data_IF_713047065337
#
_entry.id   IF_713047065337
#
_cell.length_a   1.000
_cell.length_b   1.000
_cell.length_c   1.000
_cell.angle_alpha   90.00
_cell.angle_beta   90.00
_cell.angle_gamma   90.00
#
_symmetry.space_group_name_H-M   'P 1'
#
loop_
_entity.id
_entity.type
_entity.pdbx_description
1 polymer ?
#
# COMPACT_ATOMS: atom_id res chain seq x y z
N UNK A 1 -19.26 11.72 12.61
CA UNK A 1 -19.04 12.61 11.11
C UNK A 1 -20.65 12.87 10.88
N UNK A 2 -21.06 11.40 10.76
CA UNK A 2 -22.35 11.00 9.77
C UNK A 2 -23.14 12.13 11.06
N UNK A 3 -23.67 11.90 11.86
CA UNK A 3 -24.56 13.23 12.78
C UNK A 3 -24.63 14.76 12.47
N UNK A 4 -22.81 14.63 12.11
CA UNK A 4 -22.58 16.15 12.52
C UNK A 4 -23.34 16.78 10.63
N UNK A 5 -22.75 16.03 9.96
CA UNK A 5 -23.31 16.26 8.49
C UNK A 5 -24.83 16.38 8.69
N UNK A 6 -25.30 15.77 9.35
CA UNK A 6 -27.03 15.75 9.43
C UNK A 6 -27.67 17.00 10.16
N UNK A 7 -26.99 17.29 10.78
CA UNK A 7 -26.73 18.31 11.69
C UNK A 7 -26.59 19.82 10.66
N UNK A 8 -25.71 19.61 10.24
CA UNK A 8 -25.54 20.81 9.05
C UNK A 8 -26.59 20.95 8.10
N UNK A 9 -26.80 19.45 6.88
CA UNK A 9 -27.96 19.58 6.20
C UNK A 9 -29.67 20.31 6.82
N UNK A 10 -29.30 20.15 8.00
CA UNK A 10 -30.63 20.97 8.50
C UNK A 10 -30.47 22.53 8.54
N UNK A 11 -29.45 23.54 8.02
CA UNK A 11 -29.41 24.70 7.81
C UNK A 11 -29.70 24.86 6.26
N UNK A 12 -29.89 24.04 5.71
CA UNK A 12 -29.51 24.03 3.84
C UNK A 12 -31.28 24.42 3.53
N UNK A 13 -31.92 25.05 3.37
CA UNK A 13 -33.44 24.98 3.19
C UNK A 13 -33.62 24.53 1.55
N UNK A 14 -32.75 24.33 1.29
CA UNK A 14 -32.93 22.99 -0.14
C UNK A 14 -33.50 21.89 0.03
N UNK A 15 -34.83 21.67 -0.53
CA UNK A 15 -35.31 20.58 -0.38
C UNK A 15 -35.58 19.82 -1.60
N UNK A 16 -35.13 18.67 -1.87
CA UNK A 16 -35.21 17.77 -2.86
C UNK A 16 -35.86 16.50 -2.79
N UNK A 17 -37.57 16.72 -3.19
CA UNK A 17 -38.59 15.90 -3.35
C UNK A 17 -37.71 14.46 -4.59
N UNK A 18 -38.57 13.31 -3.87
CA UNK A 18 -38.07 11.91 -5.02
C UNK A 18 -38.36 12.43 -6.78
N UNK A 19 -39.46 12.94 -6.70
CA UNK A 19 -39.86 13.23 -8.17
C UNK A 19 -38.55 14.35 -8.46
N UNK A 20 -38.27 15.15 -7.98
CA UNK A 20 -37.21 16.24 -8.64
C UNK A 20 -35.57 15.31 -8.51
N UNK A 21 -35.86 14.91 -8.04
CA UNK A 21 -34.30 13.77 -8.16
C UNK A 21 -34.50 13.09 -9.15
N UNK A 22 -35.85 12.04 -9.43
CA UNK A 22 -36.29 11.07 -10.67
C UNK A 22 -36.20 11.95 -12.18
N UNK A 23 -36.44 12.85 -12.28
CA UNK A 23 -36.70 13.74 -13.10
C UNK A 23 -35.21 14.50 -13.56
N UNK A 24 -34.28 15.18 -12.53
CA UNK A 24 -33.04 15.22 -12.67
C UNK A 24 -32.21 14.18 -13.42
N UNK A 25 -32.30 13.08 -12.41
CA UNK A 25 -31.67 11.73 -13.54
C UNK A 25 -32.07 11.33 -15.02
N UNK A 26 -33.22 11.59 -14.88
CA UNK A 26 -33.78 11.36 -16.52
C UNK A 26 -33.00 12.15 -17.35
N UNK A 27 -33.44 13.88 -17.01
CA UNK A 27 -32.39 14.63 -17.77
C UNK A 27 -30.88 14.76 -18.35
N UNK A 28 -30.71 14.40 -17.30
CA UNK A 28 -28.97 13.97 -17.35
C UNK A 28 -29.13 12.62 -18.13
N UNK A 29 -29.62 12.05 -18.38
CA UNK A 29 -29.77 10.85 -18.81
C UNK A 29 -29.99 11.22 -20.27
N UNK A 30 -31.21 11.85 -20.66
CA UNK A 30 -31.82 11.95 -22.10
C UNK A 30 -30.77 13.67 -22.57
N UNK A 31 -29.79 14.12 -21.79
CA UNK A 31 -29.04 15.14 -22.00
C UNK A 31 -27.60 15.18 -22.87
N UNK A 32 -27.56 13.72 -22.76
CA UNK A 32 -26.22 12.71 -23.29
C UNK A 32 -25.11 13.72 -22.11
N UNK A 33 -24.89 13.48 -21.05
CA UNK A 33 -23.83 14.54 -20.10
C UNK A 33 -22.63 13.75 -21.16
N UNK A 34 -21.83 14.48 -21.89
CA UNK A 34 -20.45 14.46 -22.67
C UNK A 34 -19.75 14.61 -21.65
N UNK A 35 -19.03 13.44 -20.81
CA UNK A 35 -18.11 13.24 -19.75
C UNK A 35 -17.15 13.54 -20.80
N UNK A 36 -16.61 14.73 -20.25
CA UNK A 36 -15.14 14.82 -20.98
C UNK A 36 -14.18 13.95 -20.10
N UNK A 37 -14.40 12.30 -21.31
CA UNK A 37 -12.90 11.14 -21.25
C UNK A 37 -12.03 11.95 -21.50
N UNK A 38 -11.14 11.56 -20.58
CA UNK A 38 -9.53 11.59 -20.74
C UNK A 38 -9.16 10.43 -21.75
N UNK A 39 -8.03 10.60 -22.78
CA UNK A 39 -8.02 9.52 -23.55
C UNK A 39 -7.27 8.32 -22.77
N UNK A 40 -7.50 7.24 -23.62
CA UNK A 40 -7.29 6.03 -22.27
C UNK A 40 -5.72 5.75 -22.10
N UNK A 41 -5.36 5.40 -21.42
CA UNK A 41 -3.92 5.43 -21.11
C UNK A 41 -2.87 4.19 -22.06
N UNK A 42 -3.76 4.01 -22.82
CA UNK A 42 -2.72 3.07 -24.15
C UNK A 42 -3.96 3.28 -25.26
N UNK A 43 -3.37 3.59 -25.79
CA UNK A 43 -4.28 3.71 -27.32
C UNK A 43 -4.74 2.20 -28.33
N UNK A 44 -3.10 1.40 -28.13
CA UNK A 44 -2.83 0.47 -28.79
C UNK A 44 -2.74 -0.80 -27.84
N UNK A 45 -2.68 -2.04 -27.98
CA UNK A 45 -2.21 -3.10 -27.32
C UNK A 45 -0.70 -3.10 -27.26
N UNK A 46 -0.43 -2.45 -28.12
CA UNK A 46 1.08 -2.84 -28.61
C UNK A 46 2.00 -1.71 -27.38
N UNK A 47 1.20 -0.36 -27.42
CA UNK A 47 1.47 0.59 -26.22
C UNK A 47 1.32 0.11 -24.99
N UNK A 48 0.35 -0.60 -24.55
CA UNK A 48 0.62 -1.76 -23.21
C UNK A 48 1.50 -2.33 -23.07
N UNK A 49 1.82 -3.20 -23.95
CA UNK A 49 3.07 -4.20 -24.26
C UNK A 49 4.51 -4.00 -23.75
N UNK A 50 4.75 -2.48 -24.45
CA UNK A 50 5.71 -1.58 -24.65
C UNK A 50 5.92 -1.12 -23.29
N UNK A 51 4.97 -0.71 -22.23
CA UNK A 51 4.78 -0.29 -20.92
C UNK A 51 5.17 -1.09 -20.03
N UNK A 52 4.88 -2.39 -20.42
CA UNK A 52 5.08 -3.99 -19.38
C UNK A 52 6.46 -4.06 -19.72
N UNK A 53 6.96 -4.10 -21.04
CA UNK A 53 8.47 -4.42 -21.15
C UNK A 53 9.08 -3.77 -20.00
N UNK A 54 8.82 -2.02 -20.29
CA UNK A 54 9.31 -1.79 -19.92
C UNK A 54 10.04 -1.65 -18.53
N UNK A 55 8.86 -2.10 -17.54
CA UNK A 55 8.29 -1.69 -16.22
C UNK A 55 9.20 -3.32 -15.61
N UNK A 56 8.90 -4.60 -16.48
CA UNK A 56 9.70 -5.65 -16.28
C UNK A 56 11.37 -5.77 -16.08
N UNK A 57 11.60 -4.63 -16.63
CA UNK A 57 12.89 -3.83 -16.19
C UNK A 57 13.79 -3.97 -14.97
N UNK A 58 12.59 -3.46 -14.37
CA UNK A 58 12.86 -2.71 -12.90
C UNK A 58 11.86 -3.76 -11.82
N UNK A 59 13.47 -5.16 -11.49
CA UNK A 59 13.11 -5.62 -10.91
C UNK A 59 13.51 -5.87 -9.29
N UNK A 60 13.19 -6.14 -8.08
CA UNK A 60 13.86 -6.38 -7.02
C UNK A 60 14.51 -7.48 -7.03
N UNK A 61 15.88 -7.55 -7.07
CA UNK A 61 16.63 -8.76 -6.72
C UNK A 61 16.15 -9.92 -5.46
N UNK A 62 16.08 -10.87 -5.72
CA UNK A 62 14.91 -11.84 -4.76
C UNK A 62 15.81 -12.78 -4.67
N UNK A 63 15.88 -13.21 -3.66
CA UNK A 63 17.21 -14.69 -3.07
C UNK A 63 16.11 -15.81 -2.30
N UNK A 64 16.47 -16.76 -2.71
CA UNK A 64 15.17 -17.93 -2.01
C UNK A 64 15.62 -18.18 -0.17
N UNK A 65 14.75 -17.71 0.64
CA UNK A 65 14.78 -17.66 1.75
C UNK A 65 14.92 -19.04 2.65
N UNK A 66 14.53 -20.04 1.70
CA UNK A 66 14.66 -21.82 1.82
C UNK A 66 16.27 -22.04 1.91
N UNK A 67 17.27 -21.66 1.24
CA UNK A 67 18.96 -21.56 1.12
C UNK A 67 19.46 -20.47 1.98
N UNK A 68 18.62 -19.33 2.05
CA UNK A 68 19.36 -17.86 2.96
C UNK A 68 20.09 -18.54 4.07
N UNK A 69 21.39 -18.26 4.51
CA UNK A 69 21.87 -18.71 5.91
C UNK A 69 22.21 -17.11 6.39
N UNK A 70 22.12 -16.30 7.56
CA UNK A 70 22.16 -14.88 7.86
C UNK A 70 21.52 -14.03 8.06
N UNK A 71 22.16 -12.68 8.19
CA UNK A 71 21.13 -11.45 8.57
C UNK A 71 20.31 -11.33 7.73
N UNK A 72 18.73 -10.77 7.96
CA UNK A 72 18.42 -9.79 7.85
C UNK A 72 17.76 -8.67 8.58
N UNK A 73 16.88 -8.18 7.56
CA UNK A 73 16.16 -7.10 7.95
C UNK A 73 14.53 -6.57 7.95
N UNK A 74 13.88 -6.22 8.72
CA UNK A 74 12.05 -6.48 8.82
C UNK A 74 11.79 -5.16 8.46
N UNK A 75 11.06 -4.78 7.13
CA UNK A 75 10.57 -3.94 6.91
C UNK A 75 9.08 -4.06 7.33
N UNK A 76 8.00 -3.13 7.67
CA UNK A 76 6.63 -3.47 7.81
C UNK A 76 5.75 -2.06 7.48
N UNK A 77 5.39 -2.05 5.99
CA UNK A 77 4.11 -0.99 6.33
C UNK A 77 2.60 -1.05 6.62
N UNK A 78 2.20 -0.55 7.40
CA UNK A 78 1.03 -0.85 8.03
C UNK A 78 0.04 0.32 7.77
N UNK A 79 -0.33 0.47 6.56
CA UNK A 79 -1.59 1.63 6.14
C UNK A 79 -2.74 1.28 6.56
N UNK A 80 -3.81 2.24 5.85
CA UNK A 80 -5.30 2.32 7.25
C UNK A 80 -5.74 0.87 6.60
N UNK A 81 -5.86 0.55 5.20
CA UNK A 81 -6.31 -0.65 4.51
C UNK A 81 -5.75 -2.05 4.15
N UNK A 82 -3.96 -1.69 4.33
CA UNK A 82 -3.24 -2.60 3.86
C UNK A 82 -2.26 -2.29 4.20
N UNK A 83 -1.34 -4.02 4.91
CA UNK A 83 -0.36 -4.23 5.47
C UNK A 83 0.56 -4.69 4.00
N UNK A 84 1.91 -4.37 4.66
CA UNK A 84 3.17 -4.97 3.74
C UNK A 84 4.25 -5.43 4.35
N UNK A 85 4.65 -6.25 4.20
CA UNK A 85 6.30 -6.54 4.77
C UNK A 85 7.45 -6.90 4.34
N UNK A 86 8.32 -7.04 4.15
CA UNK A 86 9.42 -7.08 3.45
C UNK A 86 10.99 -7.50 4.27
N UNK A 87 11.11 -8.70 4.44
CA UNK A 87 12.27 -9.53 4.93
C UNK A 87 13.45 -9.31 3.53
N UNK A 88 14.50 -8.30 3.88
CA UNK A 88 15.71 -8.74 3.22
C UNK A 88 16.65 -9.31 3.44
N UNK A 89 17.85 -9.43 2.80
CA UNK A 89 19.40 -10.12 3.05
C UNK A 89 20.24 -9.08 3.20
N UNK A 90 21.20 -9.22 3.93
CA UNK A 90 22.12 -8.66 4.22
C UNK A 90 22.84 -7.70 2.94
N UNK A 91 22.41 -7.88 1.96
CA UNK A 91 22.73 -7.74 0.66
C UNK A 91 21.65 -6.76 -0.26
N UNK A 92 20.50 -6.64 0.83
CA UNK A 92 19.34 -6.21 0.07
C UNK A 92 18.52 -7.12 -1.16
N UNK A 93 18.77 -7.65 -1.00
CA UNK A 93 18.09 -9.21 -1.81
C UNK A 93 16.22 -9.51 -0.53
N UNK A 94 15.35 -9.77 -1.28
CA UNK A 94 13.94 -9.77 -1.12
C UNK A 94 13.97 -11.42 -0.92
N UNK A 95 14.17 -11.84 0.73
CA UNK A 95 13.93 -12.94 1.02
C UNK A 95 12.14 -13.09 1.14
N UNK A 96 11.76 -12.14 1.58
CA UNK A 96 9.99 -12.39 1.44
C UNK A 96 9.09 -10.97 1.13
N UNK A 97 8.37 -11.20 1.18
CA UNK A 97 7.28 -10.38 0.82
C UNK A 97 5.83 -10.61 0.78
N UNK A 98 4.77 -9.61 1.37
CA UNK A 98 3.73 -9.63 2.03
C UNK A 98 3.20 -8.27 1.42
N UNK A 99 1.51 -8.65 0.81
CA UNK A 99 0.71 -7.55 0.41
C UNK A 99 -0.96 -8.08 0.54
N UNK A 100 -1.66 -7.44 1.36
CA UNK A 100 -2.91 -7.79 1.61
C UNK A 100 -3.82 -6.88 2.80
N UNK A 101 -4.72 -7.17 2.56
CA UNK A 101 -5.82 -6.19 3.27
C UNK A 101 -5.63 -6.36 5.05
N UNK A 102 -5.88 -5.11 5.77
CA UNK A 102 -5.29 -5.64 7.02
C UNK A 102 -6.61 -5.61 7.31
N UNK A 103 -7.63 -5.82 6.92
CA UNK A 103 -9.09 -6.19 7.48
C UNK A 103 -9.76 -5.81 8.88
N UNK A 104 -9.24 -4.64 8.99
CA UNK A 104 -9.79 -3.57 10.00
C UNK A 104 -8.89 -4.17 11.60
N UNK A 105 -7.97 -5.29 11.38
CA UNK A 105 -7.14 -5.42 12.24
C UNK A 105 -5.68 -5.43 12.09
N UNK A 106 -4.81 -4.70 11.73
CA UNK A 106 -3.64 -4.91 11.41
C UNK A 106 -2.32 -5.51 12.09
N UNK A 107 -2.90 -5.65 13.57
CA UNK A 107 -1.96 -6.25 14.32
C UNK A 107 -1.81 -7.57 13.90
N UNK A 108 -2.94 -8.64 14.11
CA UNK A 108 -3.62 -10.07 13.86
C UNK A 108 -2.64 -10.61 12.81
N UNK A 109 -2.91 -9.44 11.10
CA UNK A 109 -2.32 -9.70 10.14
C UNK A 109 -0.40 -10.21 10.19
N UNK A 110 -0.14 -9.10 11.02
CA UNK A 110 1.14 -8.71 11.18
C UNK A 110 1.96 -9.79 12.27
N UNK A 111 0.57 -10.48 13.07
CA UNK A 111 1.32 -11.51 13.72
C UNK A 111 1.10 -12.65 13.11
N UNK A 112 0.33 -12.99 12.60
CA UNK A 112 0.42 -13.89 11.36
C UNK A 112 1.60 -14.17 10.61
N UNK A 113 1.65 -13.14 10.07
CA UNK A 113 2.94 -13.05 8.90
C UNK A 113 4.40 -13.30 9.39
N UNK A 114 4.41 -12.13 10.54
CA UNK A 114 5.79 -12.64 11.49
C UNK A 114 5.48 -14.32 11.96
N UNK A 115 4.89 -15.13 12.30
CA UNK A 115 4.74 -16.57 12.74
C UNK A 115 5.24 -16.71 11.10
N UNK A 116 4.83 -16.88 10.11
CA UNK A 116 5.17 -17.23 8.57
C UNK A 116 6.71 -17.09 8.75
N UNK A 117 7.43 -15.82 9.04
CA UNK A 117 8.74 -15.43 8.28
C UNK A 117 9.55 -16.05 9.33
N UNK A 118 8.98 -16.40 10.75
CA UNK A 118 10.24 -16.83 12.21
C UNK A 118 10.24 -18.33 11.23
N UNK A 119 8.77 -18.59 10.99
CA UNK A 119 8.74 -20.53 10.42
C UNK A 119 10.28 -20.51 9.57
N UNK A 120 9.71 -19.97 8.33
CA UNK A 120 11.16 -20.15 6.89
C UNK A 120 12.01 -19.30 7.20
N UNK A 121 12.53 -18.40 8.21
CA UNK A 121 14.43 -18.32 9.17
C UNK A 121 14.14 -19.25 9.43
N UNK A 122 13.82 -20.44 10.65
CA UNK A 122 13.85 -21.49 11.12
C UNK A 122 15.42 -20.99 11.63
N UNK A 123 16.63 -21.49 12.38
CA UNK A 123 18.22 -21.24 12.88
C UNK A 123 18.85 -20.94 11.99
N UNK A 124 18.60 -20.64 10.83
CA UNK A 124 19.28 -19.78 9.82
C UNK A 124 19.17 -18.77 9.11
N UNK A 125 18.13 -17.79 9.74
CA UNK A 125 18.21 -16.83 9.39
C UNK A 125 18.27 -15.84 10.81
N UNK A 126 18.73 -14.71 10.99
CA UNK A 126 18.45 -14.01 11.79
C UNK A 126 17.96 -12.10 11.61
N UNK A 127 17.01 -12.17 12.16
CA UNK A 127 16.82 -10.71 11.79
C UNK A 127 17.27 -9.76 12.70
N UNK A 128 18.06 -9.02 12.54
CA UNK A 128 18.66 -8.32 13.28
C UNK A 128 18.85 -6.37 13.21
N UNK A 129 17.69 -6.47 12.60
CA UNK A 129 16.50 -5.12 12.55
C UNK A 129 15.15 -5.04 11.68
N UNK A 130 14.89 -4.54 12.61
CA UNK A 130 12.86 -4.12 12.25
C UNK A 130 12.43 -2.66 11.86
N UNK A 131 12.12 -2.35 11.09
CA UNK A 131 11.38 -1.04 10.75
C UNK A 131 10.12 -1.18 10.59
N UNK A 132 8.80 0.17 11.34
CA UNK A 132 7.70 -0.09 10.65
C UNK A 132 7.91 1.25 10.54
N UNK A 133 6.52 1.65 9.61
CA UNK A 133 5.65 2.98 8.75
C UNK A 133 4.51 2.77 8.05
N UNK A 134 3.89 3.84 7.80
CA UNK A 134 2.68 4.22 7.50
C UNK A 134 1.90 4.37 8.94
N UNK A 135 0.58 4.49 8.62
CA UNK A 135 -0.57 5.32 9.16
C UNK A 135 -0.95 3.82 11.09
N UNK A 136 -0.15 2.91 10.56
CA UNK A 136 -0.33 2.27 12.03
C UNK A 136 1.17 1.70 12.44
N UNK A 137 2.21 2.64 12.47
CA UNK A 137 3.58 2.73 12.74
C UNK A 137 3.08 2.61 14.44
N UNK A 138 2.63 3.63 15.00
CA UNK A 138 3.06 3.09 16.85
C UNK A 138 2.49 2.25 17.14
N UNK A 139 1.03 1.86 16.94
CA UNK A 139 0.44 1.03 16.71
C UNK A 139 1.56 -0.70 16.65
N UNK A 140 1.91 -0.36 15.58
CA UNK A 140 2.54 -2.08 15.19
C UNK A 140 3.83 -2.30 16.23
N UNK A 141 4.89 -0.66 16.07
CA UNK A 141 5.97 -0.56 16.98
C UNK A 141 5.81 -1.13 18.37
N UNK A 142 4.41 -0.74 18.84
CA UNK A 142 4.13 -1.23 20.07
C UNK A 142 3.96 -2.80 20.39
N UNK A 143 3.15 -2.75 19.72
CA UNK A 143 2.94 -4.56 19.90
C UNK A 143 3.68 -5.47 19.80
N UNK A 144 4.83 -5.59 18.64
CA UNK A 144 5.80 -6.15 18.13
C UNK A 144 7.33 -6.31 18.78
N UNK A 145 7.24 -4.76 19.39
CA UNK A 145 8.51 -4.16 20.00
C UNK A 145 9.65 -4.11 18.58
N UNK A 146 9.25 -3.52 17.63
CA UNK A 146 9.69 -3.13 16.27
C UNK A 146 10.57 -1.89 17.01
N UNK A 147 12.29 -2.31 16.23
CA UNK A 147 12.94 -1.44 17.23
C UNK A 147 12.93 0.46 16.09
N UNK A 148 12.45 0.39 14.96
CA UNK A 148 12.27 1.81 14.63
C UNK A 148 10.78 2.26 13.75
N UNK A 149 10.45 3.60 14.34
CA UNK A 149 9.48 3.80 13.69
C UNK A 149 10.16 4.88 12.22
N UNK A 150 9.21 4.56 11.00
CA UNK A 150 10.24 5.69 10.33
C UNK A 150 9.08 6.30 9.43
N UNK A 151 8.86 7.69 9.14
CA UNK A 151 8.16 8.66 8.62
C UNK A 151 7.92 7.87 7.02
N UNK A 152 6.83 8.03 6.79
CA UNK A 152 6.90 7.36 5.31
C UNK A 152 7.22 7.81 4.70
N UNK A 153 7.13 9.30 4.57
CA UNK A 153 8.24 9.89 3.30
C UNK A 153 9.22 9.50 3.03
N UNK A 154 10.13 9.37 4.48
CA UNK A 154 11.67 9.04 4.67
C UNK A 154 11.74 7.47 3.77
N UNK A 155 10.81 6.71 4.49
CA UNK A 155 11.19 5.36 3.88
C UNK A 155 10.82 5.10 2.22
N UNK A 156 9.83 5.79 1.72
CA UNK A 156 10.00 6.00 0.26
C UNK A 156 11.21 6.74 -0.32
N UNK A 157 11.57 7.73 0.29
CA UNK A 157 12.84 8.07 -0.19
C UNK A 157 13.76 7.55 -0.20
N UNK A 158 14.01 6.86 0.79
CA UNK A 158 15.34 5.92 0.52
C UNK A 158 15.25 4.71 -0.02
N UNK A 159 13.98 4.13 -0.19
CA UNK A 159 13.94 2.86 -1.04
C UNK A 159 14.10 3.36 -2.64
N UNK A 160 13.37 4.43 -3.18
CA UNK A 160 13.52 5.34 -4.11
C UNK A 160 14.93 5.46 -4.95
N UNK A 161 15.35 6.35 -3.80
CA UNK A 161 17.31 5.97 -4.03
C UNK A 161 18.16 5.26 -3.95
N UNK A 162 17.43 3.87 -3.36
CA UNK A 162 18.13 2.68 -3.50
C UNK A 162 18.18 1.96 -4.93
N UNK A 163 17.36 2.79 -5.46
CA UNK A 163 17.01 1.59 -6.64
C UNK A 163 17.32 2.93 -8.21
N UNK A 164 17.45 4.22 -7.82
CA UNK A 164 17.91 5.47 -8.56
C UNK A 164 18.37 6.63 -7.67
N UNK A 165 19.85 6.25 -7.92
CA UNK A 165 20.89 7.09 -6.74
C UNK A 165 20.34 8.65 -7.15
N UNK A 166 20.03 9.19 -8.32
CA UNK A 166 19.69 10.61 -8.55
C UNK A 166 18.42 10.95 -8.37
N UNK A 167 17.50 10.14 -7.92
CA UNK A 167 16.02 10.49 -7.13
C UNK A 167 16.05 12.11 -6.23
N UNK A 168 15.28 12.67 -6.99
CA UNK A 168 15.23 13.87 -5.96
C UNK A 168 13.53 14.43 -5.67
N UNK A 169 12.90 14.46 -4.63
CA UNK A 169 11.50 14.66 -4.50
C UNK A 169 11.71 15.00 -2.74
#
# INVERSE_FOLDING_TARGET
VAIGAAIYSAKDKKRFTYDMICDAVEKAAKAGVEIKHTKPLFETREDYDAFVARHAKNSVPEKNISTYSGKAYLGIDCGSTTTKLALLSDDNELLYSFYDSNRGNPVEIVREELVKIYSLCGDRVTIVGSAVTGYGEELIKNAFSVDFGVVETIAHFTAARHFNPDVDF
#
